data_IF_786358310568
#
_entry.id   IF_786358310568
#
_cell.length_a   1.000
_cell.length_b   1.000
_cell.length_c   1.000
_cell.angle_alpha   90.00
_cell.angle_beta   90.00
_cell.angle_gamma   90.00
#
_symmetry.space_group_name_H-M   'P 1'
#
loop_
_entity.id
_entity.type
_entity.pdbx_description
1 polymer ?
#
# COMPACT_ATOMS: atom_id res chain seq x y z
N UNK A 1 -1.53 -6.64 -24.20
CA UNK A 1 -2.83 -7.18 -24.45
C UNK A 1 -3.97 -6.15 -23.80
N UNK A 2 -4.25 -5.21 -23.68
CA UNK A 2 -5.24 -4.37 -23.45
C UNK A 2 -6.44 -5.78 -23.41
N UNK A 3 -7.31 -5.70 -22.34
CA UNK A 3 -8.51 -6.78 -22.21
C UNK A 3 -9.71 -6.06 -22.93
N UNK A 4 -10.22 -5.39 -23.91
CA UNK A 4 -11.49 -4.98 -24.31
C UNK A 4 -12.10 -5.41 -23.86
N UNK A 5 -13.03 -4.98 -22.55
CA UNK A 5 -14.14 -5.21 -21.67
C UNK A 5 -14.77 -5.01 -20.74
N UNK A 6 -14.45 -3.25 -20.53
CA UNK A 6 -14.75 -2.37 -19.73
C UNK A 6 -16.26 -2.06 -19.85
N UNK A 7 -17.20 -2.77 -19.09
CA UNK A 7 -18.34 -2.53 -18.98
C UNK A 7 -18.24 -1.06 -18.79
N UNK A 8 -19.17 -0.52 -19.91
CA UNK A 8 -19.43 1.20 -19.74
C UNK A 8 -19.67 1.60 -18.54
N UNK A 9 -19.00 2.63 -17.61
CA UNK A 9 -19.43 2.79 -16.37
C UNK A 9 -18.85 2.01 -15.22
N UNK A 10 -18.14 1.16 -15.15
CA UNK A 10 -17.64 0.76 -14.06
C UNK A 10 -16.57 0.99 -13.79
N UNK A 11 -16.14 1.35 -12.51
CA UNK A 11 -14.40 1.36 -12.51
C UNK A 11 -13.35 0.29 -12.80
N UNK A 12 -12.18 0.40 -12.97
CA UNK A 12 -11.09 -0.66 -12.87
C UNK A 12 -10.75 -0.28 -11.50
N UNK A 13 -10.07 -1.38 -10.76
CA UNK A 13 -8.73 -1.49 -9.93
C UNK A 13 -7.60 -1.42 -10.33
N UNK A 14 -6.42 -0.63 -10.00
CA UNK A 14 -5.24 -1.01 -10.36
C UNK A 14 -4.52 -1.37 -8.95
N UNK A 15 -3.71 -2.57 -8.94
CA UNK A 15 -2.89 -2.68 -7.90
C UNK A 15 -1.11 -2.30 -7.96
N UNK A 16 -0.78 -1.85 -7.68
CA UNK A 16 1.48 -1.58 -7.65
C UNK A 16 1.71 -1.88 -6.63
N UNK A 17 2.30 -3.41 -7.25
CA UNK A 17 3.15 -3.39 -5.78
C UNK A 17 4.53 -3.11 -5.80
N UNK A 18 5.50 -2.97 -4.13
CA UNK A 18 6.37 -2.71 -4.05
C UNK A 18 7.76 -2.97 -5.43
N UNK A 19 7.57 -3.90 -6.48
CA UNK A 19 8.20 -4.09 -6.86
C UNK A 19 7.98 -3.00 -8.08
N UNK A 20 6.57 -2.04 -8.03
CA UNK A 20 6.65 -1.43 -9.07
C UNK A 20 6.66 0.03 -8.72
N UNK A 21 7.58 0.05 -7.66
CA UNK A 21 7.57 1.39 -6.88
C UNK A 21 9.38 1.43 -6.01
N UNK A 22 10.27 1.24 -7.30
CA UNK A 22 10.95 1.10 -6.86
C UNK A 22 12.41 2.65 -7.02
N UNK A 23 11.79 3.20 -8.20
CA UNK A 23 12.00 4.65 -8.50
C UNK A 23 11.31 5.50 -9.17
N UNK A 24 12.01 6.84 -9.38
CA UNK A 24 11.19 7.67 -9.61
C UNK A 24 10.56 7.98 -11.13
N UNK A 25 11.33 6.77 -11.88
CA UNK A 25 10.84 6.06 -13.16
C UNK A 25 9.31 5.46 -13.38
N UNK A 26 9.51 4.74 -11.98
CA UNK A 26 8.08 3.50 -11.70
C UNK A 26 6.91 4.64 -11.37
N UNK A 27 7.16 5.66 -10.87
CA UNK A 27 6.04 6.58 -10.30
C UNK A 27 5.50 6.94 -11.58
N UNK A 28 6.21 7.68 -12.38
CA UNK A 28 6.14 7.91 -13.83
C UNK A 28 5.34 7.07 -14.58
N UNK A 29 5.74 5.76 -14.46
CA UNK A 29 4.94 5.35 -15.45
C UNK A 29 3.40 4.86 -14.84
N UNK A 30 3.63 4.53 -12.87
CA UNK A 30 1.75 4.38 -12.68
C UNK A 30 1.39 6.12 -13.03
N UNK A 31 1.77 6.74 -13.28
CA UNK A 31 0.89 8.28 -13.48
C UNK A 31 0.62 8.03 -14.98
N UNK A 32 1.18 7.74 -15.61
CA UNK A 32 0.91 7.20 -17.27
C UNK A 32 -0.17 6.33 -17.58
N UNK A 33 -0.34 4.93 -16.37
CA UNK A 33 -1.28 4.09 -16.58
C UNK A 33 -2.54 4.18 -16.31
N UNK A 34 -2.47 5.44 -14.90
CA UNK A 34 -4.07 5.66 -14.09
C UNK A 34 -4.33 6.61 -15.37
N UNK A 35 -3.69 7.57 -16.38
CA UNK A 35 -4.74 8.48 -17.13
C UNK A 35 -4.98 7.65 -17.91
N UNK A 36 -5.34 6.62 -18.93
CA UNK A 36 -5.39 5.40 -19.76
C UNK A 36 -7.07 4.81 -19.45
N UNK A 37 -7.65 5.38 -17.93
CA UNK A 37 -8.82 4.60 -17.77
C UNK A 37 -9.59 5.92 -17.90
N UNK A 38 -11.06 5.56 -18.19
CA UNK A 38 -12.27 6.46 -17.64
C UNK A 38 -13.15 5.59 -17.90
N UNK A 39 -13.99 5.29 -16.96
CA UNK A 39 -13.95 6.03 -15.34
C UNK A 39 -12.54 6.37 -14.90
N UNK A 40 -12.06 6.89 -14.23
CA UNK A 40 -11.48 7.24 -13.01
C UNK A 40 -11.29 5.96 -12.01
N UNK A 41 -9.93 5.24 -12.07
CA UNK A 41 -9.54 3.82 -11.67
C UNK A 41 -9.56 4.60 -9.80
N UNK A 42 -9.84 3.32 -9.26
CA UNK A 42 -9.58 2.95 -8.18
C UNK A 42 -8.18 2.38 -7.78
N UNK A 43 -7.10 2.79 -7.21
CA UNK A 43 -5.77 2.05 -6.97
C UNK A 43 -5.11 1.58 -5.58
N UNK A 44 -4.53 0.46 -5.63
CA UNK A 44 -4.55 0.13 -4.25
C UNK A 44 -2.75 -0.25 -4.78
N UNK A 45 -2.19 0.15 -3.23
CA UNK A 45 -0.61 0.29 -3.57
C UNK A 45 0.37 -0.20 -2.61
N UNK A 46 1.47 -0.69 -2.05
CA UNK A 46 2.11 -1.25 -1.60
C UNK A 46 3.28 0.13 -0.82
N UNK A 47 3.55 -0.67 0.29
CA UNK A 47 5.03 0.46 0.40
C UNK A 47 6.13 -0.02 -0.39
N UNK A 48 6.68 1.48 -0.44
CA UNK A 48 7.90 1.40 -1.59
C UNK A 48 9.09 0.28 -1.11
N UNK A 49 9.45 -0.21 -2.42
CA UNK A 49 10.81 -1.24 -2.44
C UNK A 49 11.27 -1.10 -1.22
N UNK A 50 11.47 -2.26 -0.62
CA UNK A 50 12.65 -2.29 0.31
C UNK A 50 12.29 -1.98 1.84
N UNK A 51 10.88 -0.68 1.78
CA UNK A 51 10.40 -0.34 3.17
C UNK A 51 9.52 -1.61 4.01
N UNK A 52 9.16 -2.49 3.73
CA UNK A 52 8.70 -3.23 3.87
C UNK A 52 9.40 -4.51 5.02
N UNK A 53 11.00 -4.94 4.49
CA UNK A 53 12.01 -5.42 4.58
C UNK A 53 12.31 -4.58 5.99
N UNK A 54 12.75 -3.59 5.74
CA UNK A 54 13.83 -2.62 6.60
C UNK A 54 12.53 -2.52 8.29
N UNK A 55 11.25 -2.20 7.98
CA UNK A 55 10.63 -1.93 9.04
C UNK A 55 11.05 -3.60 9.67
N UNK A 56 10.75 -4.60 9.10
CA UNK A 56 10.59 -5.86 9.83
C UNK A 56 12.77 -5.78 10.58
N UNK A 57 13.64 -5.54 9.79
CA UNK A 57 14.85 -6.06 10.56
C UNK A 57 14.45 -4.77 11.51
N UNK A 58 14.36 -3.80 11.65
CA UNK A 58 13.93 -2.68 12.58
C UNK A 58 13.37 -3.66 13.75
N UNK A 59 12.15 -4.25 13.67
CA UNK A 59 11.74 -5.23 15.12
C UNK A 59 12.35 -6.16 15.49
N UNK A 60 13.29 -6.96 14.45
CA UNK A 60 14.35 -7.49 14.92
C UNK A 60 15.40 -7.36 15.98
N UNK A 61 16.03 -5.74 14.79
CA UNK A 61 17.00 -5.15 16.01
C UNK A 61 16.77 -4.48 17.28
N UNK A 62 15.23 -4.23 17.25
CA UNK A 62 14.19 -4.02 18.78
C UNK A 62 14.69 -5.67 19.69
N UNK A 63 14.15 -6.20 19.03
CA UNK A 63 14.28 -8.32 19.95
C UNK A 63 15.41 -7.99 20.00
N UNK A 64 16.55 -8.08 19.65
CA UNK A 64 17.50 -8.16 19.69
C UNK A 64 18.60 -7.03 20.38
N UNK A 65 18.17 -5.91 21.01
CA UNK A 65 18.37 -4.74 21.65
C UNK A 65 19.39 -4.19 20.69
N UNK A 66 19.71 -3.94 19.76
CA UNK A 66 20.47 -3.50 18.95
C UNK A 66 20.30 -2.44 17.89
N UNK A 67 18.79 -1.75 18.06
CA UNK A 67 17.89 -0.64 17.75
C UNK A 67 18.68 0.50 17.58
N UNK A 68 18.89 0.77 16.36
CA UNK A 68 19.21 2.34 16.42
C UNK A 68 18.09 3.53 16.03
N UNK A 69 17.39 3.86 16.08
CA UNK A 69 15.93 4.12 16.46
C UNK A 69 16.62 5.45 15.23
N UNK A 70 17.42 6.68 15.60
CA UNK A 70 17.73 7.67 14.68
C UNK A 70 18.30 7.75 13.18
N UNK A 71 18.99 6.54 13.47
CA UNK A 71 20.00 6.19 11.75
C UNK A 71 18.37 5.34 11.40
N UNK A 72 17.99 4.11 11.90
CA UNK A 72 16.28 4.30 11.27
C UNK A 72 15.56 5.18 10.65
N UNK A 73 14.84 5.93 11.77
CA UNK A 73 14.15 7.31 10.86
C UNK A 73 14.50 8.39 10.09
N UNK A 74 15.98 8.24 9.95
CA UNK A 74 16.80 8.91 9.24
C UNK A 74 16.60 8.35 7.54
N UNK A 75 16.53 6.66 7.66
CA UNK A 75 16.48 5.82 6.37
C UNK A 75 15.40 6.10 6.24
N UNK A 76 14.48 5.83 6.66
CA UNK A 76 12.70 5.86 6.30
C UNK A 76 12.64 7.51 5.72
N UNK A 77 12.93 8.67 6.07
CA UNK A 77 12.82 9.95 5.62
C UNK A 77 13.27 9.85 4.29
N UNK A 78 14.65 9.65 4.34
CA UNK A 78 16.07 9.93 3.09
C UNK A 78 14.83 9.00 1.91
N UNK A 79 14.59 7.96 2.26
CA UNK A 79 14.18 6.91 1.09
C UNK A 79 13.04 7.31 0.54
N UNK A 80 12.12 7.93 1.18
CA UNK A 80 10.59 8.40 0.67
C UNK A 80 11.15 9.68 -0.04
N UNK A 81 11.80 10.30 0.39
CA UNK A 81 12.35 12.06 -0.38
C UNK A 81 13.04 11.84 -1.78
N UNK A 82 13.83 10.63 -1.30
CA UNK A 82 14.41 9.88 -2.68
C UNK A 82 13.30 9.99 -3.86
N UNK A 83 12.38 8.75 -3.42
CA UNK A 83 11.52 8.64 -4.41
C UNK A 83 10.60 9.39 -5.02
N UNK A 84 9.96 10.17 -3.73
CA UNK A 84 9.32 11.24 -4.19
C UNK A 84 9.73 12.50 -3.34
N UNK A 85 10.25 13.34 -3.84
CA UNK A 85 10.80 14.70 -3.44
C UNK A 85 9.59 15.98 -3.48
N UNK A 86 8.61 15.44 -4.17
CA UNK A 86 7.49 16.31 -3.90
C UNK A 86 6.57 16.60 -3.08
N UNK A 87 7.20 15.74 -1.88
CA UNK A 87 6.36 15.75 -0.94
C UNK A 87 6.73 16.64 0.35
N UNK A 88 7.50 17.47 0.14
CA UNK A 88 8.23 18.55 0.38
C UNK A 88 7.47 19.60 0.25
N UNK A 89 7.20 19.93 -0.57
CA UNK A 89 5.75 20.97 -1.10
C UNK A 89 4.68 20.79 -1.75
N UNK A 90 4.44 19.67 -1.28
CA UNK A 90 3.05 19.49 -1.14
C UNK A 90 2.00 19.39 0.02
N UNK A 91 1.01 19.33 -0.33
CA UNK A 91 -0.25 19.96 1.21
C UNK A 91 -0.01 18.43 2.01
N UNK A 92 0.72 17.16 1.12
CA UNK A 92 0.39 16.24 1.81
C UNK A 92 1.52 16.10 2.69
N UNK A 93 2.33 17.37 3.26
CA UNK A 93 3.81 16.87 3.81
C UNK A 93 3.05 16.60 5.18
N UNK A 94 2.40 17.46 5.93
CA UNK A 94 2.02 17.57 7.27
C UNK A 94 1.17 16.08 7.54
N UNK A 95 0.60 15.43 6.47
CA UNK A 95 -0.08 13.78 7.04
C UNK A 95 1.19 12.81 6.76
N UNK A 96 2.34 13.36 6.14
CA UNK A 96 3.29 12.43 6.43
C UNK A 96 4.46 12.38 7.29
N UNK A 97 4.26 13.30 8.10
CA UNK A 97 4.95 13.24 9.34
C UNK A 97 4.54 13.36 10.24
N UNK A 98 3.17 13.21 10.03
CA UNK A 98 2.21 12.79 11.59
C UNK A 98 2.38 10.66 11.08
N UNK A 99 2.59 10.75 10.10
CA UNK A 99 2.46 8.84 9.73
C UNK A 99 4.00 8.48 10.32
N UNK A 100 5.24 9.31 10.11
CA UNK A 100 6.52 9.25 10.82
C UNK A 100 6.35 9.56 12.14
N UNK A 101 5.57 10.67 12.91
CA UNK A 101 5.74 10.11 14.06
C UNK A 101 4.74 9.26 15.15
N UNK A 102 3.61 8.67 14.49
CA UNK A 102 3.41 7.53 14.66
C UNK A 102 4.07 6.47 14.41
N UNK A 103 4.46 6.38 13.39
CA UNK A 103 6.05 4.93 13.39
C UNK A 103 6.96 4.68 14.86
N UNK A 104 7.17 6.56 14.54
CA UNK A 104 8.54 6.73 15.40
C UNK A 104 7.62 6.59 16.84
N UNK A 105 6.59 6.71 17.78
CA UNK A 105 5.64 6.09 18.60
C UNK A 105 5.58 4.72 18.89
N UNK A 106 5.27 4.45 17.56
CA UNK A 106 4.81 2.89 18.01
C UNK A 106 6.32 1.77 17.59
N UNK A 107 7.66 2.32 17.26
CA UNK A 107 8.90 1.68 17.60
C UNK A 107 9.18 2.47 18.78
N UNK A 108 9.21 3.10 19.78
CA UNK A 108 9.37 3.50 21.09
C UNK A 108 8.75 2.34 21.97
N UNK A 109 6.82 2.35 21.92
CA UNK A 109 6.61 1.47 22.44
C UNK A 109 6.95 -0.03 22.46
N UNK A 110 7.40 -0.24 21.27
CA UNK A 110 8.03 -1.90 21.18
C UNK A 110 9.34 -2.30 21.96
N UNK A 111 10.43 -1.18 21.81
CA UNK A 111 11.42 -0.89 22.78
C UNK A 111 10.93 -1.05 24.36
N UNK A 112 9.77 -0.75 24.25
CA UNK A 112 9.78 -0.55 26.05
C UNK A 112 9.05 -1.77 26.37
N UNK A 113 8.52 -2.70 25.17
CA UNK A 113 7.87 -4.22 25.42
C UNK A 113 6.70 -4.24 25.97
N UNK A 114 5.76 -2.61 25.46
CA UNK A 114 4.12 -2.32 25.36
C UNK A 114 3.48 -2.23 24.08
N UNK A 115 4.26 -1.88 22.84
CA UNK A 115 3.86 -1.63 21.43
C UNK A 115 3.32 -3.57 21.04
N UNK A 116 2.74 -3.26 19.79
CA UNK A 116 2.43 -3.99 18.39
C UNK A 116 3.74 -4.02 17.22
N UNK A 117 3.82 -5.04 16.67
CA UNK A 117 4.61 -5.22 15.25
C UNK A 117 3.58 -4.49 14.25
N UNK A 118 2.70 -4.86 13.89
CA UNK A 118 1.04 -3.95 13.25
C UNK A 118 1.13 -2.49 13.09
N UNK A 119 1.28 -1.90 14.15
CA UNK A 119 1.83 -0.71 13.98
C UNK A 119 2.59 -0.21 13.52
N UNK A 120 4.11 -0.91 13.67
CA UNK A 120 4.91 -0.59 12.77
C UNK A 120 5.13 -0.88 11.17
N UNK A 121 4.66 -2.31 11.13
CA UNK A 121 4.61 -2.41 9.85
C UNK A 121 3.76 -1.05 8.93
N UNK A 122 2.29 -0.90 9.44
CA UNK A 122 1.57 -0.39 8.42
C UNK A 122 2.27 0.89 7.93
N UNK A 123 2.93 1.64 9.38
CA UNK A 123 3.79 2.29 8.72
C UNK A 123 4.27 2.78 7.27
N UNK A 124 4.56 1.70 7.26
CA UNK A 124 5.71 2.03 5.99
C UNK A 124 4.41 2.09 4.17
N UNK A 125 3.03 0.88 4.27
CA UNK A 125 2.02 1.51 3.64
C UNK A 125 1.78 2.64 3.47
N UNK A 126 1.22 3.62 4.56
CA UNK A 126 0.53 4.35 4.86
C UNK A 126 1.88 5.86 4.20
N UNK A 127 3.23 5.71 4.72
CA UNK A 127 3.89 6.52 4.67
C UNK A 127 4.01 6.67 3.35
N UNK A 128 4.24 5.46 2.35
CA UNK A 128 4.73 5.36 0.87
C UNK A 128 3.45 6.20 -0.02
N UNK A 129 2.25 5.82 0.21
CA UNK A 129 1.03 6.22 0.50
C UNK A 129 0.72 7.58 -0.02
N UNK A 130 1.09 8.06 0.70
CA UNK A 130 1.03 9.77 0.40
C UNK A 130 2.14 10.41 0.30
N UNK A 131 3.54 9.90 -0.23
CA UNK A 131 4.36 10.00 -0.85
C UNK A 131 3.86 10.29 -1.95
N UNK A 132 3.55 8.93 -2.32
CA UNK A 132 2.53 8.74 -3.83
C UNK A 132 1.41 9.55 -4.23
N UNK A 133 0.73 9.77 -2.93
CA UNK A 133 0.16 10.89 -3.58
C UNK A 133 0.62 12.40 -4.17
N UNK A 134 1.20 12.75 -3.36
CA UNK A 134 2.05 13.90 -3.80
C UNK A 134 2.95 14.23 -5.39
N UNK A 135 3.65 12.63 -5.48
CA UNK A 135 4.62 13.29 -6.65
C UNK A 135 2.97 12.24 -7.75
N UNK A 136 1.85 11.97 -7.82
CA UNK A 136 1.19 12.00 -8.63
C UNK A 136 0.48 13.13 -8.78
N UNK A 137 0.12 13.66 -7.92
CA UNK A 137 -0.72 15.43 -7.85
C UNK A 137 0.30 16.15 -8.39
N UNK A 138 1.67 16.64 -8.20
CA UNK A 138 2.57 16.91 -8.62
C UNK A 138 2.74 16.96 -10.50
N UNK A 139 2.14 15.73 -11.13
CA UNK A 139 1.98 15.43 -12.47
C UNK A 139 0.71 15.81 -12.71
N UNK A 140 -0.43 16.30 -12.14
CA UNK A 140 -1.52 16.92 -12.53
C UNK A 140 -3.06 16.17 -12.43
N UNK A 141 -2.50 14.54 -11.80
CA UNK A 141 -3.37 13.64 -11.40
C UNK A 141 -4.19 13.87 -9.91
N UNK A 142 -5.52 14.12 -9.76
CA UNK A 142 -6.41 14.43 -8.85
C UNK A 142 -6.72 12.93 -7.90
N UNK A 143 -5.79 12.77 -7.09
CA UNK A 143 -5.29 11.54 -6.02
C UNK A 143 -5.66 12.15 -4.55
N UNK A 144 -5.84 10.66 -3.92
CA UNK A 144 -6.03 11.29 -2.43
C UNK A 144 -5.70 9.78 -2.22
N UNK A 145 -4.67 9.63 -1.01
CA UNK A 145 -4.36 8.88 -0.23
C UNK A 145 -5.38 8.21 1.27
N UNK A 146 -5.41 6.69 0.80
CA UNK A 146 -6.57 6.33 1.79
C UNK A 146 -6.27 5.21 2.40
N UNK A 147 -6.25 5.03 3.55
CA UNK A 147 -5.91 4.07 5.15
C UNK A 147 -7.01 3.46 5.11
N UNK A 148 -7.22 2.24 5.59
CA UNK A 148 -7.68 1.29 6.45
C UNK A 148 -9.26 1.95 6.72
N UNK A 149 -8.34 2.70 7.72
CA UNK A 149 -9.52 3.92 8.86
C UNK A 149 -10.73 4.47 7.92
N UNK A 150 -10.10 5.66 6.44
CA UNK A 150 -10.59 5.70 5.38
C UNK A 150 -11.79 4.68 4.45
N UNK A 151 -11.03 3.58 4.57
CA UNK A 151 -11.99 3.25 3.61
C UNK A 151 -11.98 1.57 4.18
N UNK A 152 -13.20 1.67 4.96
CA UNK A 152 -13.33 0.04 6.17
C UNK A 152 -12.79 -0.94 5.48
N UNK A 153 -11.14 -1.54 5.06
CA UNK A 153 -10.95 -2.55 5.12
C UNK A 153 -11.39 -3.50 5.95
N UNK A 154 -11.79 -4.36 6.19
CA UNK A 154 -12.53 -5.27 7.05
C UNK A 154 -11.54 -6.48 6.81
N UNK A 155 -11.28 -6.68 7.76
CA UNK A 155 -10.22 -8.51 8.16
C UNK A 155 -10.73 -9.21 9.31
N UNK A 156 -10.55 -10.47 9.22
CA UNK A 156 -11.16 -11.38 10.27
C UNK A 156 -10.13 -12.61 10.09
N UNK A 157 -9.61 -13.45 11.12
CA UNK A 157 -8.87 -14.19 11.75
C UNK A 157 -7.98 -14.33 12.61
N UNK A 158 -7.07 -14.75 12.76
CA UNK A 158 -5.52 -14.35 13.52
C UNK A 158 -4.27 -14.87 12.90
N UNK A 159 -3.47 -14.06 12.82
CA UNK A 159 -1.78 -14.17 12.07
C UNK A 159 -1.80 -15.79 12.69
N UNK A 160 -1.18 -16.03 11.17
CA UNK A 160 -0.91 -15.77 10.58
C UNK A 160 -2.04 -15.61 9.23
N UNK A 161 -3.32 -16.22 9.41
CA UNK A 161 -4.23 -16.54 8.76
C UNK A 161 -4.94 -15.73 8.91
N UNK A 162 -4.81 -14.51 8.64
CA UNK A 162 -6.06 -13.17 8.56
C UNK A 162 -6.07 -12.77 6.84
N UNK A 163 -7.46 -12.40 6.57
CA UNK A 163 -7.99 -12.62 5.18
C UNK A 163 -9.21 -11.55 5.20
N UNK A 164 -9.35 -11.15 4.24
CA UNK A 164 -10.99 -10.00 4.07
C UNK A 164 -12.07 -10.35 4.65
N UNK A 165 -12.98 -9.46 5.04
CA UNK A 165 -14.27 -9.82 5.84
C UNK A 165 -15.02 -9.68 4.72
N UNK A 166 -15.63 -10.06 3.79
CA UNK A 166 -16.58 -9.78 2.91
C UNK A 166 -18.45 -9.68 3.47
N UNK A 167 -18.34 -10.25 4.66
CA UNK A 167 -19.85 -10.09 5.52
C UNK A 167 -19.38 -8.94 6.41
N UNK A 168 -18.60 -8.01 6.35
CA UNK A 168 -18.93 -6.58 6.86
C UNK A 168 -18.91 -5.43 5.64
N UNK A 169 -19.20 -5.65 4.19
CA UNK A 169 -19.54 -5.09 3.60
C UNK A 169 -20.28 -3.51 3.51
N UNK A 170 -21.44 -4.26 3.81
CA UNK A 170 -22.38 -3.38 3.92
C UNK A 170 -22.25 -2.13 5.42
N UNK A 171 -21.41 -2.07 5.89
CA UNK A 171 -20.45 -1.12 6.09
C UNK A 171 -20.33 0.22 6.00
N UNK A 172 -20.40 0.57 4.46
CA UNK A 172 -20.61 1.59 3.30
C UNK A 172 -19.31 2.58 3.12
N UNK A 173 -17.82 1.63 2.74
CA UNK A 173 -17.01 2.21 2.54
C UNK A 173 -17.89 3.90 1.55
N UNK A 174 -17.72 5.14 1.22
CA UNK A 174 -17.60 5.87 1.04
C UNK A 174 -16.34 5.65 -0.22
N UNK A 175 -16.40 5.11 -0.89
CA UNK A 175 -14.77 5.90 -1.72
C UNK A 175 -15.36 6.80 -2.96
N UNK A 176 -14.21 7.88 -2.59
CA UNK A 176 -14.95 8.72 -3.87
C UNK A 176 -14.85 8.87 -5.03
N UNK A 177 -15.94 9.43 -5.89
CA UNK A 177 -15.53 9.34 -7.29
C UNK A 177 -15.30 10.75 -8.29
N UNK A 178 -15.21 11.45 -7.55
CA UNK A 178 -14.46 12.90 -8.26
C UNK A 178 -12.94 13.17 -7.92
N UNK A 179 -12.32 12.55 -7.19
CA UNK A 179 -11.28 12.10 -7.38
C UNK A 179 -10.72 10.58 -7.21
N UNK A 180 -8.93 10.31 -7.46
CA UNK A 180 -8.70 8.37 -6.88
C UNK A 180 -8.56 8.54 -6.13
N UNK A 181 -9.02 7.28 -5.34
CA UNK A 181 -8.97 6.95 -4.26
C UNK A 181 -7.25 6.14 -4.34
N UNK A 182 -6.27 6.43 -3.83
CA UNK A 182 -4.88 5.93 -3.42
C UNK A 182 -4.91 5.14 -1.97
N UNK A 183 -5.56 3.65 -2.20
CA UNK A 183 -5.65 2.97 -0.94
C UNK A 183 -4.61 1.76 -1.24
N UNK A 184 -3.80 2.25 0.40
CA UNK A 184 -3.26 1.71 1.07
C UNK A 184 -2.94 0.17 1.44
N UNK A 185 -2.57 -0.57 0.68
CA UNK A 185 -3.04 -2.32 0.50
C UNK A 185 -2.26 -3.06 2.37
N UNK A 186 -2.28 -4.30 1.71
CA UNK A 186 -1.60 -5.29 2.68
C UNK A 186 -2.39 -5.31 4.36
N UNK A 187 -3.57 -4.52 4.98
CA UNK A 187 -3.87 -5.12 6.55
C UNK A 187 -5.26 -3.92 6.28
N UNK A 188 -6.14 -4.34 7.31
CA UNK A 188 -6.96 -3.99 7.62
C UNK A 188 -7.55 -3.41 8.95
N UNK A 189 -9.07 -3.38 9.34
CA UNK A 189 -9.47 -3.19 10.48
C UNK A 189 -9.98 -5.35 11.18
N UNK A 190 -10.07 -5.24 11.84
CA UNK A 190 -9.92 -6.98 12.73
C UNK A 190 -11.52 -6.25 13.29
N UNK A 191 -12.39 -7.40 13.67
CA UNK A 191 -13.58 -7.53 14.26
C UNK A 191 -12.96 -6.84 15.53
N UNK A 192 -12.36 -6.78 16.56
CA UNK A 192 -11.99 -5.72 17.85
C UNK A 192 -11.64 -4.83 17.26
N UNK A 193 -11.68 -3.75 16.12
CA UNK A 193 -11.14 -2.33 16.00
C UNK A 193 -9.40 -2.30 15.66
N UNK A 194 -8.89 -3.27 15.79
CA UNK A 194 -7.41 -3.12 15.92
C UNK A 194 -7.02 -3.32 14.30
N UNK A 195 -6.07 -2.63 13.85
CA UNK A 195 -5.36 -2.91 12.58
C UNK A 195 -4.34 -4.17 12.78
N UNK A 196 -4.45 -4.70 11.54
CA UNK A 196 -4.02 -6.31 11.31
C UNK A 196 -3.91 -6.54 10.06
N UNK A 197 -2.41 -7.17 9.74
CA UNK A 197 -1.61 -7.08 8.82
C UNK A 197 -2.10 -8.52 7.87
N UNK A 198 -1.90 -8.52 6.79
CA UNK A 198 -2.40 -10.39 6.33
C UNK A 198 -0.91 -10.65 5.87
N UNK A 199 -0.98 -11.79 5.60
CA UNK A 199 0.20 -12.22 5.09
C UNK A 199 0.47 -11.97 3.81
N UNK A 200 1.43 -12.58 3.26
CA UNK A 200 2.11 -12.43 1.41
C UNK A 200 1.42 -12.06 0.21
N UNK A 201 1.22 -11.20 -0.54
CA UNK A 201 -0.04 -11.12 -1.15
C UNK A 201 -1.32 -10.22 -0.89
N UNK A 202 -1.24 -9.88 0.19
CA UNK A 202 -2.22 -9.27 1.34
C UNK A 202 -3.17 -7.51 0.63
N UNK A 203 -1.82 -7.17 -0.20
CA UNK A 203 -2.18 -6.03 -1.24
C UNK A 203 -3.10 -6.18 -2.45
N UNK A 204 -3.21 -7.62 -2.76
CA UNK A 204 -3.68 -8.13 -4.18
C UNK A 204 -5.31 -8.65 -3.40
N UNK A 205 -5.25 -9.00 -2.35
CA UNK A 205 -6.35 -9.56 -1.49
C UNK A 205 -7.52 -8.00 -1.38
N UNK A 206 -6.59 -7.10 -0.76
CA UNK A 206 -7.00 -5.99 -1.06
C UNK A 206 -7.61 -4.83 -1.74
N UNK A 207 -6.91 -5.41 -3.21
CA UNK A 207 -7.56 -4.44 -4.78
C UNK A 207 -8.63 -5.81 -5.08
N UNK A 208 -8.70 -7.25 -4.54
CA UNK A 208 -9.88 -7.71 -4.86
C UNK A 208 -11.23 -7.86 -4.05
N UNK A 209 -10.54 -7.45 -2.79
CA UNK A 209 -11.61 -6.86 -1.56
C UNK A 209 -12.56 -5.45 -2.13
N UNK A 210 -11.80 -4.28 -2.25
CA UNK A 210 -11.94 -3.33 -3.01
C UNK A 210 -12.97 -3.07 -4.05
N UNK A 211 -12.32 -3.98 -5.51
CA UNK A 211 -12.68 -4.79 -6.51
C UNK A 211 -14.75 -5.09 -6.24
N UNK A 212 -14.29 -5.82 -5.14
CA UNK A 212 -15.95 -6.92 -4.73
C UNK A 212 -17.11 -5.47 -3.86
N UNK A 213 -16.46 -4.96 -3.03
CA UNK A 213 -16.91 -3.93 -2.29
C UNK A 213 -17.39 -2.53 -3.55
N UNK A 214 -17.08 -2.60 -4.85
CA UNK A 214 -17.44 -1.17 -5.54
C UNK A 214 -18.30 -1.62 -6.76
N UNK A 215 -18.32 -3.00 -6.54
CA UNK A 215 -18.60 -3.65 -8.32
C UNK A 215 -18.03 -3.48 -9.43
N UNK A 216 -16.88 -3.39 -9.48
CA UNK A 216 -15.73 -2.92 -9.92
C UNK A 216 -16.14 -3.92 -11.66
N UNK A 217 -15.02 -3.31 -12.51
CA UNK A 217 -15.69 -4.10 -13.95
C UNK A 217 -14.26 -4.68 -13.85
N UNK A 218 -13.09 -4.83 -13.48
CA UNK A 218 -11.77 -6.01 -13.30
C UNK A 218 -10.74 -5.21 -12.02
N UNK A 219 -9.74 -6.11 -11.82
CA UNK A 219 -8.78 -5.59 -10.74
C UNK A 219 -7.49 -6.02 -11.76
N UNK A 220 -6.81 -5.09 -11.98
CA UNK A 220 -5.11 -5.51 -12.78
C UNK A 220 -4.15 -5.09 -11.95
N UNK A 221 -3.32 -6.26 -11.74
CA UNK A 221 -2.25 -6.44 -10.68
C UNK A 221 -1.12 -6.20 -11.56
N UNK A 222 -0.37 -4.87 -11.13
CA UNK A 222 0.88 -5.01 -11.78
C UNK A 222 2.31 -5.51 -11.65
N UNK A 223 2.96 -6.21 -11.60
CA UNK A 223 3.56 -6.55 -11.33
C UNK A 223 5.40 -6.74 -12.12
N UNK A 224 6.67 -6.74 -11.92
CA UNK A 224 7.52 -6.96 -12.64
C UNK A 224 8.09 -8.23 -13.17
N UNK A 225 6.75 -9.41 -13.55
CA UNK A 225 6.94 -10.63 -13.89
C UNK A 225 6.14 -10.08 -15.01
N UNK A 226 5.93 -10.93 -16.11
CA UNK A 226 5.12 -10.83 -17.16
C UNK A 226 3.69 -11.88 -17.20
N UNK A 227 3.48 -11.92 -15.82
CA UNK A 227 1.78 -12.89 -15.50
C UNK A 227 1.91 -13.76 -14.50
N UNK A 228 0.55 -14.23 -14.55
CA UNK A 228 1.25 -15.45 -13.52
C UNK A 228 1.84 -16.88 -14.33
N UNK A 229 2.89 -17.17 -13.50
CA UNK A 229 3.80 -18.14 -13.82
C UNK A 229 3.41 -19.59 -13.04
N UNK A 230 3.44 -20.79 -13.91
CA UNK A 230 3.43 -21.72 -13.14
C UNK A 230 4.35 -21.84 -11.95
N UNK A 231 5.12 -21.66 -11.88
CA UNK A 231 6.49 -21.87 -11.46
C UNK A 231 7.14 -20.28 -11.02
N UNK A 232 8.28 -20.37 -9.94
CA UNK A 232 9.04 -18.97 -9.92
C UNK A 232 10.24 -19.63 -10.91
N UNK A 233 10.36 -17.90 -11.81
CA UNK A 233 11.06 -17.77 -12.95
C UNK A 233 12.46 -17.85 -12.77
N UNK A 234 12.62 -17.67 -11.31
CA UNK A 234 14.63 -17.82 -11.26
C UNK A 234 14.04 -19.24 -10.90
N UNK A 235 13.89 -20.48 -10.69
CA UNK A 235 14.00 -21.94 -10.90
C UNK A 235 13.62 -22.50 -12.49
N UNK A 236 13.28 -21.65 -13.56
CA UNK A 236 13.02 -22.20 -14.29
C UNK A 236 14.00 -21.89 -15.59
N UNK A 237 15.06 -22.45 -15.12
CA UNK A 237 16.57 -21.85 -15.97
C UNK A 237 16.91 -23.39 -16.33
N UNK A 238 16.35 -24.32 -16.58
CA UNK A 238 16.85 -25.72 -16.78
C UNK A 238 15.41 -26.75 -18.23
N UNK A 239 15.29 -25.61 -18.53
CA UNK A 239 14.03 -26.24 -20.11
C UNK A 239 14.19 -24.97 -20.94
N UNK A 240 15.10 -25.40 -21.67
CA UNK A 240 14.86 -25.19 -23.00
C UNK A 240 15.74 -25.75 -24.05
#
# INVERSE_FOLDING_TARGET
MVVDGAIEGLRTVLKFGGSCLKSRADISAIADRIRIFNPSPVVVVSAFFGVTDRLLDAINDVRSHSFDRNSFLRWIRDHHYTLAPEILTSDSLPRFEEALVNLDIALASLVNGEGNEVSVLVSGERLSSVCLEAALSSRGINVRAMWAEDVPIRVKGRAPFIRMDLSRTSESAHIPTDEIPLIAGWYGIDQSENLATMSRGGSDCTATYVAAIIGAASVIIWRDVPGVLSLDPSLSLIHI
#
